data_IF_351191443194
#
_entry.id   IF_351191443194
#
_cell.length_a   1.000
_cell.length_b   1.000
_cell.length_c   1.000
_cell.angle_alpha   90.00
_cell.angle_beta   90.00
_cell.angle_gamma   90.00
#
_symmetry.space_group_name_H-M   'P 1'
#
loop_
_entity.id
_entity.type
_entity.pdbx_description
1 polymer ?
#
# COMPACT_ATOMS: atom_id res chain seq x y z
N UNK A 1 46.35 42.98 8.16
CA UNK A 1 46.81 42.96 7.14
C UNK A 1 48.52 42.68 7.34
N UNK A 2 49.20 41.29 6.51
CA UNK A 2 50.30 41.52 5.67
C UNK A 2 51.01 41.02 6.87
N UNK A 3 51.48 39.51 7.42
CA UNK A 3 52.63 38.69 6.24
C UNK A 3 53.73 39.24 6.67
N UNK A 4 54.05 37.37 7.78
CA UNK A 4 56.10 37.49 7.73
C UNK A 4 55.92 35.93 7.83
N UNK A 5 56.60 35.27 6.71
CA UNK A 5 57.10 34.21 6.59
C UNK A 5 58.35 34.07 7.24
N UNK A 6 59.04 32.63 7.86
CA UNK A 6 59.93 31.97 7.70
C UNK A 6 60.46 30.89 8.02
N UNK A 7 61.06 30.33 6.69
CA UNK A 7 61.29 28.95 6.63
C UNK A 7 62.39 28.36 7.41
N UNK A 8 62.67 27.48 8.00
CA UNK A 8 63.74 26.44 8.03
C UNK A 8 64.00 24.81 7.76
N UNK A 9 64.36 24.33 6.58
CA UNK A 9 64.59 22.82 6.45
C UNK A 9 65.35 22.80 7.34
N UNK A 10 65.54 21.29 7.42
CA UNK A 10 67.15 20.62 8.22
C UNK A 10 66.99 18.61 7.89
N UNK A 11 66.82 18.59 6.96
CA UNK A 11 67.53 16.97 6.55
C UNK A 11 67.87 15.96 7.68
N UNK A 12 67.30 14.65 7.69
CA UNK A 12 67.97 14.33 8.26
C UNK A 12 67.53 12.18 7.56
N UNK A 13 68.72 11.59 7.00
CA UNK A 13 68.54 10.14 6.39
C UNK A 13 68.39 9.22 7.64
N UNK A 14 67.56 8.16 7.25
CA UNK A 14 67.83 6.96 7.66
C UNK A 14 67.25 5.89 7.52
N UNK A 15 68.29 5.30 6.55
CA UNK A 15 67.85 4.01 5.90
C UNK A 15 67.42 3.00 7.14
N UNK A 16 66.04 2.36 6.76
CA UNK A 16 65.54 1.63 7.44
C UNK A 16 65.09 0.82 6.29
N UNK A 17 65.71 -0.71 6.28
CA UNK A 17 64.98 -2.15 5.84
C UNK A 17 63.76 -2.48 6.13
N UNK A 18 63.01 -2.35 5.40
CA UNK A 18 61.62 -3.41 5.63
C UNK A 18 61.43 -4.00 4.49
N UNK A 19 61.41 -5.40 5.47
CA UNK A 19 61.91 -7.01 4.91
C UNK A 19 60.75 -7.01 3.90
N UNK A 20 60.42 -7.38 3.29
CA UNK A 20 59.03 -7.79 2.43
C UNK A 20 58.87 -8.64 2.99
N UNK A 21 57.40 -9.09 3.23
CA UNK A 21 56.54 -10.40 3.65
C UNK A 21 55.56 -10.47 3.08
N UNK A 22 55.54 -10.83 1.69
CA UNK A 22 54.57 -11.59 1.18
C UNK A 22 53.18 -12.33 2.11
N UNK A 23 52.50 -11.77 2.19
CA UNK A 23 51.41 -12.49 2.70
C UNK A 23 50.25 -12.36 1.83
N UNK A 24 50.01 -13.60 1.33
CA UNK A 24 48.80 -13.40 0.05
C UNK A 24 47.62 -12.90 0.72
N UNK A 25 46.84 -11.89 0.59
CA UNK A 25 45.59 -11.89 0.60
C UNK A 25 45.05 -13.14 -0.01
N UNK A 26 44.69 -13.82 0.55
CA UNK A 26 43.31 -14.82 0.01
C UNK A 26 41.99 -13.79 0.07
N UNK A 27 41.74 -13.43 -1.12
CA UNK A 27 40.51 -12.52 -1.40
C UNK A 27 39.55 -14.00 -1.24
N UNK A 28 39.14 -14.18 -0.78
CA UNK A 28 37.57 -14.66 -0.10
C UNK A 28 36.49 -13.74 -0.62
N UNK A 29 36.21 -13.96 -1.86
CA UNK A 29 35.31 -13.78 -2.62
C UNK A 29 33.92 -14.31 -1.58
N UNK A 30 33.72 -13.80 -0.70
CA UNK A 30 31.80 -13.66 -0.05
C UNK A 30 31.32 -13.63 -1.50
N UNK A 31 30.88 -14.83 -1.99
CA UNK A 31 29.70 -14.69 -2.68
C UNK A 31 28.73 -14.06 -2.30
N UNK A 32 28.08 -13.10 -2.64
CA UNK A 32 27.31 -12.09 -2.04
C UNK A 32 26.08 -12.64 -2.92
N UNK A 33 25.40 -13.80 -2.20
CA UNK A 33 24.77 -15.05 -2.37
C UNK A 33 22.90 -13.77 -1.71
N UNK A 34 22.87 -12.67 -1.60
CA UNK A 34 21.96 -12.07 -0.90
C UNK A 34 20.86 -11.80 -2.05
N UNK A 35 20.62 -13.05 -2.71
CA UNK A 35 19.35 -13.13 -3.49
C UNK A 35 17.76 -12.84 -2.00
N UNK A 36 17.36 -11.67 -2.53
CA UNK A 36 16.15 -11.49 -1.22
C UNK A 36 15.31 -12.21 -1.19
N UNK A 37 15.31 -12.97 -0.14
CA UNK A 37 14.65 -14.52 0.07
C UNK A 37 13.24 -13.70 0.55
N UNK A 38 11.89 -14.14 -1.00
CA UNK A 38 10.91 -13.15 -0.26
C UNK A 38 10.05 -13.86 0.59
N UNK A 39 9.31 -12.90 1.17
CA UNK A 39 8.72 -13.06 2.59
C UNK A 39 7.53 -13.32 2.04
N UNK A 40 6.66 -14.51 3.33
CA UNK A 40 6.05 -15.47 2.71
C UNK A 40 4.85 -15.02 3.56
N UNK A 41 3.56 -14.94 2.38
CA UNK A 41 2.33 -14.10 3.01
C UNK A 41 1.94 -14.54 4.21
N UNK A 42 1.87 -15.55 5.01
CA UNK A 42 1.61 -15.86 6.33
C UNK A 42 2.08 -14.77 7.08
N UNK A 43 3.36 -14.27 7.44
CA UNK A 43 3.91 -13.41 7.98
C UNK A 43 3.16 -12.25 8.57
N UNK A 44 2.35 -11.67 7.19
CA UNK A 44 0.91 -10.21 7.29
C UNK A 44 -0.10 -11.23 7.75
N UNK A 45 -0.69 -12.05 7.85
CA UNK A 45 -1.96 -12.78 7.61
C UNK A 45 -2.19 -13.65 8.85
N UNK A 46 -1.04 -13.44 9.86
CA UNK A 46 -1.06 -14.10 11.01
C UNK A 46 -2.45 -13.77 11.95
N UNK A 47 -2.69 -12.51 11.88
CA UNK A 47 -4.07 -11.71 12.72
C UNK A 47 -5.51 -12.17 12.24
N UNK A 48 -5.69 -13.13 10.97
CA UNK A 48 -6.78 -13.46 10.51
C UNK A 48 -6.94 -14.92 11.21
N UNK A 49 -8.83 -14.93 11.29
CA UNK A 49 -8.92 -16.35 12.02
C UNK A 49 -8.36 -17.53 11.05
N UNK A 50 -8.07 -18.26 11.56
CA UNK A 50 -8.02 -19.76 11.70
C UNK A 50 -9.10 -20.59 11.13
N UNK A 51 -8.63 -21.36 10.46
CA UNK A 51 -9.45 -22.63 9.24
C UNK A 51 -9.68 -23.37 10.44
N UNK A 52 -11.70 -24.21 11.13
CA UNK A 52 -10.91 -25.30 11.75
C UNK A 52 -10.72 -26.29 10.84
N UNK A 53 -9.75 -26.85 11.53
CA UNK A 53 -9.13 -28.66 10.58
C UNK A 53 -10.07 -29.41 10.34
N UNK A 54 -11.15 -28.87 8.85
CA UNK A 54 -11.69 -30.11 8.98
C UNK A 54 -11.34 -31.34 7.68
N UNK A 55 -10.99 -32.56 8.27
CA UNK A 55 -10.71 -34.28 8.80
C UNK A 55 -9.89 -34.30 7.65
N UNK A 56 -10.09 -33.41 5.96
CA UNK A 56 -9.18 -33.89 4.86
C UNK A 56 -7.71 -33.27 4.50
N UNK A 57 -7.36 -34.06 4.44
CA UNK A 57 -5.71 -33.94 3.97
C UNK A 57 -5.93 -33.31 2.78
N UNK A 58 -6.19 -32.11 2.09
CA UNK A 58 -6.12 -32.00 1.01
C UNK A 58 -4.13 -31.05 1.07
N UNK A 59 -3.46 -30.81 -0.25
CA UNK A 59 -2.18 -30.27 -0.15
C UNK A 59 -2.26 -28.81 0.21
N UNK A 60 -2.11 -27.91 0.71
CA UNK A 60 -2.28 -27.10 1.14
C UNK A 60 -1.83 -26.33 0.09
N UNK A 61 -2.45 -25.37 -0.59
CA UNK A 61 -2.06 -24.38 -1.51
C UNK A 61 -0.90 -23.41 -1.71
N UNK A 62 0.05 -23.80 -2.07
CA UNK A 62 1.35 -22.88 -2.16
C UNK A 62 0.81 -21.24 -1.98
N UNK A 63 1.62 -20.95 -0.79
CA UNK A 63 1.24 -19.69 0.01
C UNK A 63 2.07 -18.34 -1.33
N UNK A 64 1.30 -17.68 -1.55
CA UNK A 64 1.96 -16.03 -2.15
C UNK A 64 3.73 -15.63 -1.37
N UNK A 65 4.21 -15.32 -2.17
CA UNK A 65 5.55 -14.46 -1.65
C UNK A 65 5.64 -13.34 -2.47
N UNK A 66 6.28 -12.58 -1.52
CA UNK A 66 6.48 -10.87 -1.31
C UNK A 66 7.87 -10.34 -1.32
N UNK A 67 7.99 -9.39 -2.43
CA UNK A 67 8.99 -8.86 -2.51
C UNK A 67 8.90 -7.14 -1.90
N UNK A 68 9.94 -7.08 -0.86
CA UNK A 68 10.16 -5.73 -0.34
C UNK A 68 11.06 -4.61 -1.50
N UNK A 69 9.90 -3.42 -1.62
CA UNK A 69 10.89 -2.29 -2.84
C UNK A 69 11.79 -1.30 -2.23
N UNK A 70 12.29 -2.29 -0.92
CA UNK A 70 13.48 -1.29 -0.73
C UNK A 70 14.67 -2.28 -0.50
N UNK A 71 15.85 -1.82 -0.61
CA UNK A 71 17.14 -2.64 -0.57
C UNK A 71 17.68 -2.56 0.99
N UNK A 72 17.52 -1.77 1.57
CA UNK A 72 17.16 -1.76 3.11
C UNK A 72 16.41 -2.99 3.84
N UNK A 73 17.26 -4.25 4.34
CA UNK A 73 16.76 -5.29 4.51
C UNK A 73 15.20 -4.89 5.50
N UNK A 74 13.89 -5.35 5.17
CA UNK A 74 13.15 -5.03 6.15
C UNK A 74 13.33 -5.48 7.73
N UNK A 75 13.21 -3.98 8.57
CA UNK A 75 13.79 -4.74 9.72
C UNK A 75 12.60 -5.55 10.41
N UNK A 76 13.47 -7.20 10.94
CA UNK A 76 12.48 -8.22 11.62
C UNK A 76 12.04 -7.68 13.20
N UNK A 77 12.22 -6.93 13.51
CA UNK A 77 11.55 -6.52 14.71
C UNK A 77 11.59 -5.00 15.07
N UNK A 78 10.50 -4.42 15.26
CA UNK A 78 9.93 -3.03 15.77
C UNK A 78 11.30 -2.12 16.55
N UNK A 79 11.37 -1.09 16.05
CA UNK A 79 12.65 -0.21 17.18
C UNK A 79 11.56 -0.05 18.44
N UNK A 80 12.52 0.22 19.79
CA UNK A 80 11.88 0.09 20.89
C UNK A 80 10.45 1.41 21.43
N UNK A 81 9.86 0.67 22.06
CA UNK A 81 8.39 1.62 22.30
C UNK A 81 8.04 1.80 20.80
N UNK A 82 7.79 1.06 19.80
CA UNK A 82 6.82 0.65 18.79
C UNK A 82 6.38 -0.74 18.32
N UNK A 83 5.70 -0.86 17.52
CA UNK A 83 4.77 -2.08 16.90
C UNK A 83 4.99 -2.09 15.33
N UNK A 84 4.97 -2.95 14.77
CA UNK A 84 4.32 -3.06 13.23
C UNK A 84 3.18 -2.91 13.30
N UNK A 85 2.83 -1.96 12.77
CA UNK A 85 1.59 -1.58 12.10
C UNK A 85 1.58 -1.78 10.54
N UNK A 86 0.57 -2.43 10.01
CA UNK A 86 0.15 -3.17 8.64
C UNK A 86 -0.94 -2.98 7.73
N UNK A 87 -0.45 -2.75 6.90
CA UNK A 87 -2.34 -2.37 6.19
C UNK A 87 -2.10 -3.19 4.83
N UNK A 88 -2.96 -3.75 4.06
CA UNK A 88 -2.91 -4.29 2.77
C UNK A 88 -3.53 -3.82 2.04
N UNK A 89 -3.43 -3.51 0.49
CA UNK A 89 -4.23 -2.35 -0.36
C UNK A 89 -4.46 -3.23 -1.97
N UNK A 90 -5.39 -3.73 -2.40
CA UNK A 90 -5.24 -4.05 -3.84
C UNK A 90 -6.04 -3.11 -4.54
N UNK A 91 -5.26 -2.46 -5.74
CA UNK A 91 -6.06 -1.59 -6.66
C UNK A 91 -6.50 -3.06 -7.64
N UNK A 92 -7.83 -2.82 -8.15
CA UNK A 92 -8.38 -3.76 -9.28
C UNK A 92 -8.54 -2.29 -10.33
N UNK A 93 -8.21 -3.29 -11.58
CA UNK A 93 -9.31 -2.68 -12.60
C UNK A 93 -10.59 -3.76 -13.12
N UNK A 94 -11.27 -2.80 -13.50
CA UNK A 94 -12.50 -3.59 -14.27
C UNK A 94 -12.10 -3.94 -15.60
N UNK A 95 -12.39 -4.96 -15.94
CA UNK A 95 -11.96 -5.41 -17.74
C UNK A 95 -13.31 -6.20 -18.21
N UNK A 96 -13.40 -6.14 -19.61
CA UNK A 96 -14.73 -7.08 -20.03
C UNK A 96 -14.87 -8.49 -19.37
N UNK A 97 -15.66 -8.96 -18.55
CA UNK A 97 -15.46 -10.58 -18.86
C UNK A 97 -15.29 -11.31 -19.69
N UNK A 98 -14.45 -12.38 -19.10
CA UNK A 98 -14.70 -13.71 -20.11
C UNK A 98 -15.38 -14.88 -19.78
N UNK A 99 -15.41 -15.65 -20.72
CA UNK A 99 -16.35 -16.80 -20.74
C UNK A 99 -14.78 -17.66 -19.54
N UNK A 100 -13.85 -17.79 -19.07
CA UNK A 100 -12.91 -18.37 -17.94
C UNK A 100 -13.50 -17.27 -16.79
N UNK A 101 -13.99 -16.32 -16.59
CA UNK A 101 -13.90 -15.88 -15.53
C UNK A 101 -14.91 -16.16 -14.27
N UNK A 102 -14.52 -17.00 -12.86
CA UNK A 102 -15.89 -17.67 -12.72
C UNK A 102 -16.03 -16.36 -11.85
N UNK A 103 -15.53 -15.24 -11.14
CA UNK A 103 -16.27 -13.81 -10.74
C UNK A 103 -16.41 -12.54 -11.52
N UNK A 104 -18.03 -12.41 -11.55
CA UNK A 104 -18.22 -11.42 -12.59
C UNK A 104 -19.20 -10.40 -11.65
N UNK A 105 -19.19 -8.90 -11.87
CA UNK A 105 -19.98 -8.19 -11.39
C UNK A 105 -20.57 -7.47 -12.59
N UNK A 106 -22.11 -7.20 -12.48
CA UNK A 106 -23.05 -6.90 -13.34
C UNK A 106 -22.91 -5.31 -12.90
N UNK A 107 -22.42 -4.23 -13.93
CA UNK A 107 -22.54 -2.94 -13.80
C UNK A 107 -23.16 -2.38 -14.80
N UNK A 108 -24.15 -1.47 -14.78
CA UNK A 108 -25.28 -0.49 -15.25
C UNK A 108 -23.94 0.65 -15.96
N UNK A 109 -24.33 0.79 -16.50
CA UNK A 109 -23.63 1.53 -17.75
C UNK A 109 -24.55 2.57 -18.58
N UNK A 110 -25.14 3.74 -18.02
CA UNK A 110 -25.75 4.26 -19.06
C UNK A 110 -27.45 3.90 -18.77
N UNK A 111 -28.56 4.31 -19.38
CA UNK A 111 -30.25 3.92 -19.09
C UNK A 111 -30.54 2.69 -19.96
N UNK A 112 -29.63 1.46 -20.16
CA UNK A 112 -30.14 0.61 -20.72
C UNK A 112 -28.70 -0.83 -20.83
N UNK A 113 -27.88 0.15 -20.75
CA UNK A 113 -26.22 -1.45 -20.84
C UNK A 113 -25.96 -1.89 -19.68
N UNK A 114 -26.39 -3.42 -19.71
CA UNK A 114 -25.70 -4.27 -18.49
C UNK A 114 -24.32 -4.97 -19.11
N UNK A 115 -23.24 -4.61 -18.75
CA UNK A 115 -22.23 -4.85 -19.21
C UNK A 115 -21.47 -6.10 -17.57
N UNK A 116 -21.12 -7.07 -17.76
CA UNK A 116 -20.12 -7.73 -17.17
C UNK A 116 -18.78 -7.67 -17.25
N UNK A 117 -18.49 -7.01 -15.84
CA UNK A 117 -17.06 -6.82 -15.88
C UNK A 117 -16.14 -7.78 -14.94
N UNK A 118 -14.96 -8.31 -15.02
CA UNK A 118 -14.06 -8.76 -13.97
C UNK A 118 -13.25 -8.01 -13.53
N UNK A 119 -13.03 -8.40 -12.21
CA UNK A 119 -11.74 -7.29 -11.15
C UNK A 119 -10.78 -7.89 -11.39
N UNK A 120 -9.75 -7.13 -11.75
CA UNK A 120 -8.13 -7.50 -12.19
C UNK A 120 -7.13 -7.11 -11.50
N UNK A 121 -6.00 -7.61 -10.27
CA UNK A 121 -5.22 -7.31 -9.80
C UNK A 121 -4.40 -6.02 -10.79
N UNK A 122 -4.13 -4.85 -9.64
CA UNK A 122 -3.23 -4.49 -10.44
C UNK A 122 -2.00 -4.10 -8.91
N UNK A 123 -0.62 -3.99 -10.16
CA UNK A 123 0.75 -3.80 -9.01
C UNK A 123 0.73 -1.88 -8.77
N UNK A 124 1.09 -1.83 -7.74
CA UNK A 124 1.39 -0.18 -7.48
C UNK A 124 2.22 0.34 -8.10
N UNK A 125 1.98 1.74 -8.60
CA UNK A 125 2.97 2.47 -9.30
C UNK A 125 2.46 2.28 -10.73
N UNK A 126 1.18 0.84 -11.58
CA UNK A 126 0.86 1.18 -12.69
C UNK A 126 0.05 2.02 -12.82
N UNK A 127 0.60 3.10 -14.26
CA UNK A 127 -0.54 3.87 -14.59
C UNK A 127 -1.47 3.79 -15.17
N UNK A 128 -2.64 4.85 -14.48
CA UNK A 128 -4.02 4.49 -14.93
C UNK A 128 -4.34 5.53 -15.85
N UNK A 129 -5.18 4.61 -17.16
CA UNK A 129 -5.72 5.52 -18.63
C UNK A 129 -6.88 6.56 -17.65
N UNK A 130 -6.86 7.50 -18.64
CA UNK A 130 -8.64 8.50 -18.12
C UNK A 130 -9.60 7.20 -18.90
N UNK A 131 -10.91 7.75 -17.88
CA UNK A 131 -11.83 6.69 -18.77
C UNK A 131 -12.01 4.92 -17.62
N UNK A 132 -10.24 4.28 -17.58
CA UNK A 132 -10.60 3.08 -16.52
C UNK A 132 -11.27 3.39 -15.46
N UNK A 133 -12.04 2.37 -15.16
CA UNK A 133 -12.62 2.10 -13.67
C UNK A 133 -11.67 1.04 -12.97
N UNK A 134 -11.99 1.39 -11.72
CA UNK A 134 -10.78 0.95 -10.87
C UNK A 134 -12.00 0.46 -9.70
N UNK A 135 -11.20 -0.17 -8.52
CA UNK A 135 -11.72 -0.05 -7.05
C UNK A 135 -10.62 -0.47 -6.05
N UNK A 136 -10.78 -0.14 -4.97
CA UNK A 136 -9.91 -0.30 -4.06
C UNK A 136 -10.60 -1.41 -3.24
N UNK A 137 -9.41 -2.24 -2.30
CA UNK A 137 -9.98 -3.32 -1.56
C UNK A 137 -9.07 -3.29 -0.52
N UNK A 138 -9.59 -2.32 0.82
CA UNK A 138 -7.90 -2.35 2.28
C UNK A 138 -8.71 -3.63 3.46
N UNK A 139 -7.66 -3.75 4.18
CA UNK A 139 -7.67 -4.74 5.10
C UNK A 139 -6.63 -4.06 5.81
N UNK A 140 -6.80 -4.16 7.39
CA UNK A 140 -5.78 -3.56 8.58
C UNK A 140 -5.86 -5.40 9.26
N UNK A 141 -4.10 -5.70 8.81
CA UNK A 141 -4.04 -6.33 8.90
C UNK A 141 -3.03 -7.22 10.31
N UNK A 142 -2.95 -6.17 11.17
CA UNK A 142 -2.12 -5.82 11.85
C UNK A 142 -2.95 -5.59 13.57
N UNK A 143 -3.81 -4.62 13.19
CA UNK A 143 -4.72 -4.07 14.05
C UNK A 143 -6.36 -3.85 13.97
N UNK A 144 -6.92 -3.73 15.10
CA UNK A 144 -8.55 -3.41 15.21
C UNK A 144 -8.60 -1.49 14.58
N UNK A 145 -9.61 -1.29 14.45
CA UNK A 145 -9.38 0.50 14.15
C UNK A 145 -10.73 1.09 13.53
N UNK A 146 -10.32 2.18 13.31
CA UNK A 146 -10.95 2.71 12.24
C UNK A 146 -10.62 3.30 10.87
N UNK A 147 -10.99 2.91 9.72
CA UNK A 147 -10.26 3.22 8.45
C UNK A 147 -10.85 4.50 8.01
N UNK A 148 -10.12 5.53 7.02
CA UNK A 148 -10.27 6.33 6.60
C UNK A 148 -9.74 6.51 5.42
N UNK A 149 -10.19 6.93 4.19
CA UNK A 149 -9.58 7.19 2.94
C UNK A 149 -9.78 8.49 2.45
N UNK A 150 -8.89 9.63 2.50
CA UNK A 150 -8.59 10.98 1.99
C UNK A 150 -7.79 10.93 0.43
N UNK A 151 -8.80 11.59 -0.12
CA UNK A 151 -8.32 11.57 -1.69
C UNK A 151 -8.06 13.15 -1.64
N UNK A 152 -6.65 13.37 -2.79
CA UNK A 152 -6.29 14.39 -3.08
C UNK A 152 -6.11 14.16 -4.66
N UNK A 153 -6.48 15.56 -4.93
CA UNK A 153 -5.64 15.57 -6.74
C UNK A 153 -4.16 16.34 -6.58
N UNK A 154 -3.09 15.59 -7.16
CA UNK A 154 -1.54 15.68 -7.61
C UNK A 154 -1.63 16.28 -8.70
N UNK A 155 -1.38 17.89 -8.70
CA UNK A 155 -0.57 18.21 -9.88
C UNK A 155 0.25 18.47 -10.57
N UNK A 156 0.95 18.81 -11.48
CA UNK A 156 2.42 18.87 -11.87
C UNK A 156 3.42 19.58 -11.41
N UNK A 157 2.70 20.68 -10.71
CA UNK A 157 3.38 21.48 -9.63
C UNK A 157 4.10 20.69 -8.91
N UNK A 158 3.48 19.43 -8.54
CA UNK A 158 3.89 18.63 -7.03
C UNK A 158 2.84 19.81 -6.13
N UNK A 159 2.04 20.26 -6.13
CA UNK A 159 0.96 21.02 -5.50
C UNK A 159 -0.26 20.24 -5.55
N UNK A 160 -1.22 19.93 -4.20
CA UNK A 160 -2.08 18.93 -3.88
C UNK A 160 -3.33 20.00 -4.09
N UNK A 161 -4.39 19.45 -4.40
CA UNK A 161 -5.71 20.23 -4.45
C UNK A 161 -6.57 19.93 -2.96
N UNK A 162 -7.52 20.33 -2.89
CA UNK A 162 -8.51 20.14 -1.57
C UNK A 162 -8.58 18.33 -1.21
N UNK A 163 -8.66 18.28 0.20
CA UNK A 163 -8.31 17.12 0.46
C UNK A 163 -10.26 16.37 0.75
N UNK A 164 -10.42 15.40 0.51
CA UNK A 164 -11.76 15.03 -0.11
C UNK A 164 -11.45 13.60 0.82
N UNK A 165 -12.50 12.91 2.09
CA UNK A 165 -12.69 11.96 2.75
C UNK A 165 -13.75 11.39 1.67
N UNK A 166 -13.09 10.47 1.00
CA UNK A 166 -13.95 9.08 -0.17
C UNK A 166 -14.43 7.92 0.83
N UNK A 167 -13.50 7.65 2.30
CA UNK A 167 -14.75 6.80 3.09
C UNK A 167 -13.97 7.11 4.75
N UNK A 168 -14.86 6.96 5.44
CA UNK A 168 -16.38 6.61 5.26
C UNK A 168 -17.18 7.73 4.76
N UNK A 169 -18.16 7.21 4.37
CA UNK A 169 -19.79 8.10 3.69
C UNK A 169 -20.85 6.93 3.89
N UNK A 170 -22.24 7.61 4.04
CA UNK A 170 -23.38 6.66 4.51
C UNK A 170 -23.71 6.09 2.90
N UNK A 171 -22.96 6.61 1.94
CA UNK A 171 -23.01 5.39 1.11
C UNK A 171 -22.36 4.33 0.97
N UNK A 172 -21.28 4.09 1.59
CA UNK A 172 -20.35 2.98 1.45
C UNK A 172 -20.59 2.16 3.07
N UNK A 173 -21.40 0.98 3.58
CA UNK A 173 -21.54 0.27 4.16
C UNK A 173 -22.26 1.64 5.53
N UNK A 174 -22.92 2.41 5.50
CA UNK A 174 -24.12 3.14 6.02
C UNK A 174 -22.54 3.88 6.88
N UNK A 175 -21.93 4.22 6.45
CA UNK A 175 -20.79 5.05 7.33
C UNK A 175 -19.57 4.19 8.19
N UNK A 176 -20.14 2.82 8.24
CA UNK A 176 -19.32 2.26 9.33
C UNK A 176 -17.51 1.75 8.78
N UNK A 177 -16.85 2.61 9.49
CA UNK A 177 -15.82 2.02 8.90
C UNK A 177 -14.30 1.38 10.03
N UNK A 178 -14.99 0.24 10.55
CA UNK A 178 -14.56 -0.40 11.40
C UNK A 178 -13.57 -1.65 10.91
N UNK A 179 -12.38 -1.34 10.84
CA UNK A 179 -11.37 -3.00 10.33
C UNK A 179 -11.21 -3.44 11.27
N UNK A 180 -10.80 -4.68 10.95
CA UNK A 180 -10.05 -5.78 11.58
C UNK A 180 -9.47 -7.03 10.45
N UNK A 181 -8.43 -7.42 11.34
CA UNK A 181 -7.91 -8.93 10.44
C UNK A 181 -8.87 -9.69 9.46
N UNK A 182 -8.57 -9.71 8.57
CA UNK A 182 -9.47 -10.71 7.71
C UNK A 182 -10.75 -9.93 7.11
N UNK A 183 -11.36 -8.65 7.88
CA UNK A 183 -12.40 -7.98 7.14
C UNK A 183 -11.86 -6.74 6.01
N UNK A 184 -12.18 -7.42 4.39
CA UNK A 184 -11.83 -6.30 3.70
C UNK A 184 -13.10 -4.85 2.92
N UNK A 185 -12.91 -4.12 3.46
CA UNK A 185 -13.54 -2.83 2.82
C UNK A 185 -12.93 -2.17 1.53
N UNK A 186 -13.90 -2.83 0.86
CA UNK A 186 -14.12 -2.30 -1.01
C UNK A 186 -14.53 -0.33 -0.63
N UNK A 187 -14.00 0.07 -2.07
CA UNK A 187 -13.86 1.69 -1.94
C UNK A 187 -13.92 1.72 -3.26
N UNK A 188 -15.44 2.38 -4.17
CA UNK A 188 -16.34 2.59 -3.49
C UNK A 188 -17.01 0.93 -3.15
N UNK A 189 -17.80 0.38 -2.62
CA UNK A 189 -18.73 -0.90 -1.80
C UNK A 189 -19.42 -1.06 -3.11
N UNK A 190 -19.53 -2.69 -3.71
CA UNK A 190 -19.85 -3.00 -4.92
C UNK A 190 -21.67 -2.85 -5.04
N UNK A 191 -21.81 -2.40 -6.49
CA UNK A 191 -21.16 -2.94 -7.45
C UNK A 191 -20.54 -1.26 -7.79
N UNK A 192 -20.17 -0.48 -6.93
CA UNK A 192 -20.05 0.90 -7.61
C UNK A 192 -18.36 0.68 -8.09
N UNK A 193 -17.60 1.83 -8.65
CA UNK A 193 -16.38 1.75 -9.07
C UNK A 193 -16.01 3.06 -8.80
N UNK A 194 -14.96 3.41 -9.12
CA UNK A 194 -14.29 4.47 -9.74
C UNK A 194 -13.86 5.04 -11.12
N UNK A 195 -13.92 6.13 -11.76
CA UNK A 195 -13.54 6.44 -13.62
C UNK A 195 -12.80 7.26 -13.31
N UNK A 196 -11.03 7.40 -13.84
CA UNK A 196 -10.22 7.77 -13.79
C UNK A 196 -10.98 8.93 -14.49
N UNK A 197 -10.95 10.32 -13.95
CA UNK A 197 -11.02 11.23 -14.54
C UNK A 197 -10.62 12.87 -14.60
N UNK A 198 -8.66 12.85 -15.16
CA UNK A 198 -8.39 13.96 -14.57
C UNK A 198 -9.08 15.32 -14.67
N UNK A 199 -8.96 16.24 -14.17
CA UNK A 199 -9.41 17.47 -13.79
C UNK A 199 -8.48 18.62 -15.10
N UNK A 200 -9.53 19.29 -15.60
CA UNK A 200 -9.24 20.22 -16.60
C UNK A 200 -8.81 20.92 -15.91
N UNK A 201 -7.65 21.25 -15.02
CA UNK A 201 -7.25 21.97 -14.31
C UNK A 201 -5.53 22.50 -15.20
N UNK A 202 -5.51 24.07 -15.21
CA UNK A 202 -4.49 24.33 -15.59
C UNK A 202 -3.28 24.25 -14.95
N UNK A 203 -2.97 23.94 -13.34
CA UNK A 203 -1.97 23.01 -13.17
C UNK A 203 -1.65 21.63 -13.93
N UNK A 204 -2.11 20.95 -14.24
CA UNK A 204 -1.90 19.68 -15.43
C UNK A 204 -2.25 18.74 -13.77
N UNK A 205 -3.39 17.82 -13.82
CA UNK A 205 -3.67 16.90 -12.81
C UNK A 205 -3.30 15.80 -13.48
N UNK A 206 -2.30 15.18 -12.64
CA UNK A 206 -1.03 14.02 -12.99
C UNK A 206 -1.42 12.89 -12.10
N UNK A 207 -2.03 12.73 -10.99
CA UNK A 207 -2.27 11.80 -10.07
C UNK A 207 -3.20 12.07 -9.03
N UNK A 208 -4.21 10.89 -8.72
CA UNK A 208 -4.67 10.88 -7.03
C UNK A 208 -3.72 10.36 -6.23
N UNK A 209 -4.19 11.01 -5.42
CA UNK A 209 -2.83 10.87 -4.18
C UNK A 209 -4.13 10.43 -3.11
N UNK A 210 -3.69 9.07 -2.64
CA UNK A 210 -5.27 8.88 -1.63
C UNK A 210 -4.46 8.84 -0.18
N UNK A 211 -4.70 9.32 0.80
CA UNK A 211 -4.10 9.05 2.33
C UNK A 211 -4.87 8.16 3.05
N UNK A 212 -4.42 6.67 2.90
CA UNK A 212 -5.14 5.90 3.89
C UNK A 212 -4.65 6.03 5.12
N UNK A 213 -5.80 6.01 6.04
CA UNK A 213 -5.49 5.91 7.72
C UNK A 213 -6.21 5.18 8.11
N UNK A 214 -5.42 4.01 9.47
CA UNK A 214 -6.29 3.34 10.23
C UNK A 214 -5.79 3.82 11.48
N UNK A 215 -7.17 4.38 12.79
CA UNK A 215 -6.82 4.82 14.01
C UNK A 215 -7.18 3.96 15.05
N UNK A 216 -7.40 4.27 16.20
CA UNK A 216 -7.78 3.14 17.18
C UNK A 216 -8.77 4.00 18.13
N UNK A 217 -9.41 5.27 17.30
CA UNK A 217 -9.94 6.14 17.85
C UNK A 217 -10.92 6.61 16.68
N UNK A 218 -12.41 7.26 16.47
CA UNK A 218 -12.76 7.83 15.79
C UNK A 218 -12.14 9.24 15.25
N UNK A 219 -12.03 9.46 13.88
CA UNK A 219 -11.55 10.61 13.82
C UNK A 219 -12.43 11.72 13.66
N UNK A 220 -13.93 11.17 13.08
CA UNK A 220 -14.68 11.96 12.97
C UNK A 220 -15.51 11.62 13.28
N UNK A 221 -16.65 12.68 13.56
CA UNK A 221 -17.98 11.83 14.59
C UNK A 221 -18.91 11.61 13.22
N UNK A 222 -19.57 10.50 13.45
CA UNK A 222 -20.72 9.74 12.43
C UNK A 222 -21.57 10.63 11.97
N UNK A 223 -22.15 11.67 13.00
CA UNK A 223 -23.51 12.91 12.92
C UNK A 223 -22.80 13.44 11.31
N UNK A 224 -20.94 13.67 11.51
CA UNK A 224 -20.95 15.08 9.89
C UNK A 224 -20.79 13.73 8.69
N UNK A 225 -20.99 12.80 8.66
CA UNK A 225 -20.97 11.86 7.37
C UNK A 225 -21.75 12.35 7.04
N UNK A 226 -21.64 12.30 5.30
CA UNK A 226 -22.81 13.02 4.52
C UNK A 226 -23.21 11.46 3.56
N UNK A 227 -23.98 11.22 2.40
CA UNK A 227 -23.96 10.48 1.45
C UNK A 227 -22.87 10.16 0.30
N UNK A 228 -22.24 11.29 0.17
CA UNK A 228 -21.23 11.60 -0.84
C UNK A 228 -19.79 12.16 -0.25
N UNK A 229 -18.88 12.14 -0.71
CA UNK A 229 -17.57 12.88 -0.50
C UNK A 229 -17.63 13.68 0.36
N UNK A 230 -17.02 14.26 1.22
CA UNK A 230 -16.86 15.32 2.41
C UNK A 230 -15.74 15.99 2.16
N UNK A 231 -15.17 17.11 1.70
CA UNK A 231 -14.17 17.58 1.91
C UNK A 231 -13.35 18.45 3.24
N UNK A 232 -12.75 18.10 3.26
CA UNK A 232 -12.13 17.96 4.54
C UNK A 232 -11.02 19.86 5.22
N UNK A 233 -10.99 20.54 6.04
CA UNK A 233 -9.96 21.16 6.04
C UNK A 233 -8.75 20.75 5.99
N UNK A 234 -7.90 21.28 5.02
CA UNK A 234 -6.43 21.34 5.15
C UNK A 234 -5.64 20.74 6.37
N UNK A 235 -5.65 21.79 7.00
CA UNK A 235 -5.09 22.12 8.88
C UNK A 235 -5.76 20.66 8.97
N UNK A 236 -6.50 20.15 9.44
CA UNK A 236 -6.83 18.68 9.66
C UNK A 236 -5.90 17.71 9.08
N UNK A 237 -6.01 17.47 7.87
CA UNK A 237 -5.25 16.23 6.89
C UNK A 237 -3.74 16.50 7.34
N UNK A 238 -3.31 17.63 6.83
CA UNK A 238 -2.09 18.01 7.44
C UNK A 238 -1.25 17.54 8.58
N UNK A 239 -2.53 18.02 9.63
CA UNK A 239 -1.84 17.72 11.25
C UNK A 239 -2.08 15.84 11.32
N UNK A 240 -2.75 15.60 10.41
CA UNK A 240 -2.95 14.36 10.54
C UNK A 240 -1.82 13.51 10.23
N UNK A 241 -1.32 14.04 8.91
CA UNK A 241 -0.21 13.59 8.58
C UNK A 241 0.85 14.10 9.12
N UNK A 242 1.26 14.87 9.25
CA UNK A 242 2.53 15.44 10.53
C UNK A 242 2.69 14.71 11.37
N UNK A 243 1.58 14.45 12.50
CA UNK A 243 1.74 13.84 13.66
C UNK A 243 1.87 12.12 12.76
N UNK A 244 1.75 11.47 12.05
CA UNK A 244 1.74 9.83 11.94
C UNK A 244 2.52 9.51 10.63
N UNK A 245 2.63 10.10 10.10
CA UNK A 245 3.39 10.00 8.79
C UNK A 245 4.67 9.60 8.97
N UNK A 246 4.85 8.21 8.88
CA UNK A 246 6.27 7.42 9.29
C UNK A 246 6.71 6.90 7.69
N UNK A 247 8.17 6.61 7.07
CA UNK A 247 8.52 5.79 6.49
C UNK A 247 7.73 4.22 6.54
N UNK A 248 7.09 4.20 5.16
CA UNK A 248 6.38 3.01 5.37
C UNK A 248 7.66 1.27 4.54
N UNK A 249 7.68 0.42 4.66
CA UNK A 249 8.65 -0.57 3.90
C UNK A 249 7.12 -0.91 3.24
N UNK A 250 7.29 -1.55 1.76
CA UNK A 250 6.45 -1.83 1.10
C UNK A 250 6.97 -3.44 0.67
N UNK A 251 5.93 -4.03 0.44
CA UNK A 251 6.16 -5.66 -0.03
C UNK A 251 4.87 -5.51 -1.07
N UNK A 252 5.55 -6.14 -2.21
CA UNK A 252 4.44 -6.28 -3.19
C UNK A 252 4.35 -8.07 -3.86
N UNK A 253 3.35 -8.46 -3.67
CA UNK A 253 3.12 -9.82 -4.05
C UNK A 253 3.33 -10.39 -5.83
N UNK A 254 4.18 -11.10 -5.67
CA UNK A 254 4.85 -11.65 -6.60
C UNK A 254 4.01 -12.54 -7.72
N UNK A 255 3.61 -12.13 -8.99
CA UNK A 255 2.90 -13.10 -9.78
C UNK A 255 1.30 -12.54 -9.39
N UNK A 256 0.91 -11.82 -8.38
CA UNK A 256 -0.10 -11.26 -7.81
C UNK A 256 -1.08 -10.19 -9.48
N UNK A 257 -0.03 -9.34 -9.87
CA UNK A 257 -0.78 -8.45 -11.15
C UNK A 257 -1.67 -9.50 -12.46
N UNK A 258 -2.59 -9.31 -12.73
CA UNK A 258 -3.44 -9.72 -13.74
C UNK A 258 -4.11 -11.27 -13.32
N UNK A 259 -4.13 -10.77 -12.05
CA UNK A 259 -4.90 -12.08 -11.77
C UNK A 259 -6.44 -11.91 -11.39
N UNK A 260 -7.59 -12.19 -11.86
CA UNK A 260 -8.54 -11.93 -11.19
C UNK A 260 -9.41 -12.06 -10.18
N UNK A 261 -10.08 -11.59 -9.41
CA UNK A 261 -10.41 -11.80 -8.44
C UNK A 261 -11.16 -13.09 -7.56
N UNK A 262 -11.00 -13.37 -6.95
CA UNK A 262 -11.46 -14.93 -6.54
C UNK A 262 -12.64 -14.68 -6.07
N UNK A 263 -13.55 -15.80 -5.85
CA UNK A 263 -14.68 -15.96 -5.41
C UNK A 263 -15.26 -15.50 -3.98
N UNK A 264 -13.61 -16.23 -3.07
CA UNK A 264 -13.81 -15.41 -1.84
C UNK A 264 -13.58 -13.85 -1.64
N UNK A 265 -12.92 -13.80 -2.00
CA UNK A 265 -12.48 -12.03 -1.99
C UNK A 265 -14.20 -11.77 -2.31
N UNK A 266 -14.59 -11.72 -3.44
CA UNK A 266 -15.82 -10.96 -4.41
C UNK A 266 -16.64 -11.63 -3.09
N UNK A 267 -16.73 -12.51 -2.38
CA UNK A 267 -17.63 -12.89 -1.16
C UNK A 267 -17.95 -12.02 0.20
N UNK A 268 -16.50 -11.95 0.16
CA UNK A 268 -15.82 -10.73 0.90
C UNK A 268 -16.12 -9.24 0.71
N UNK A 269 -16.75 -9.15 -0.58
CA UNK A 269 -17.15 -7.50 -0.65
C UNK A 269 -18.69 -7.38 0.24
N UNK A 270 -18.87 -7.72 0.77
CA UNK A 270 -20.32 -7.71 1.35
C UNK A 270 -20.57 -7.26 2.87
N UNK A 271 -21.02 -6.10 3.68
CA UNK A 271 -21.12 -5.84 4.89
C UNK A 271 -21.09 -6.82 5.39
N UNK A 272 -22.45 -7.82 5.52
CA UNK A 272 -21.98 -9.16 6.62
C UNK A 272 -21.46 -10.31 6.67
N UNK A 273 -20.41 -9.77 5.56
CA UNK A 273 -19.69 -10.79 4.59
C UNK A 273 -18.63 -11.85 6.05
N UNK A 274 -18.19 -12.88 6.23
CA UNK A 274 -17.16 -13.70 6.77
C UNK A 274 -16.24 -13.31 6.72
N UNK A 275 -15.12 -13.03 7.53
CA UNK A 275 -13.83 -12.77 7.84
C UNK A 275 -12.91 -13.36 7.01
N UNK A 276 -12.27 -12.94 5.81
CA UNK A 276 -10.89 -13.79 5.36
C UNK A 276 -10.06 -14.68 6.40
N UNK A 277 -10.13 -15.83 6.02
CA UNK A 277 -8.87 -16.41 6.83
C UNK A 277 -7.82 -16.64 6.33
N UNK A 278 -7.44 -16.98 7.17
CA UNK A 278 -5.52 -17.27 6.99
C UNK A 278 -5.26 -18.24 5.39
N UNK A 279 -6.38 -19.06 4.94
CA UNK A 279 -5.94 -19.74 4.21
C UNK A 279 -6.84 -18.75 2.33
N UNK A 280 -7.38 -18.08 3.08
CA UNK A 280 -7.88 -17.45 1.56
C UNK A 280 -7.16 -16.38 1.37
N UNK A 281 -7.30 -15.60 -0.27
CA UNK A 281 -6.67 -15.22 -1.17
C UNK A 281 -5.95 -13.45 0.01
N UNK A 282 -5.14 -12.98 -0.41
CA UNK A 282 -3.68 -12.20 0.55
C UNK A 282 -4.10 -10.80 -0.39
N UNK A 283 -3.65 -9.16 0.21
CA UNK A 283 -3.69 -8.70 -0.69
C UNK A 283 -2.51 -8.12 -1.65
N UNK A 284 -2.68 -7.66 -2.27
CA UNK A 284 -1.85 -7.41 -3.63
C UNK A 284 -0.12 -6.70 -2.89
N UNK A 285 -0.68 -5.71 -2.24
CA UNK A 285 0.45 -4.64 -1.75
C UNK A 285 0.32 -4.43 -0.40
N UNK A 286 1.27 -4.52 0.43
CA UNK A 286 1.15 -4.31 1.88
C UNK A 286 2.41 -3.36 2.10
N UNK A 287 1.70 -2.37 3.28
CA UNK A 287 2.71 -1.75 4.05
C UNK A 287 2.76 -1.86 5.53
N UNK A 288 4.14 -1.85 6.10
CA UNK A 288 4.37 -1.79 7.23
C UNK A 288 5.09 -0.87 7.75
N UNK A 289 4.60 -0.15 9.23
CA UNK A 289 5.50 0.85 9.86
C UNK A 289 5.32 0.42 10.93
N UNK A 290 6.59 1.19 11.33
CA UNK A 290 7.05 1.02 12.88
C UNK A 290 6.24 2.27 13.74
N UNK A 291 5.09 2.59 14.29
CA UNK A 291 4.33 3.04 14.75
C UNK A 291 4.40 2.89 16.82
N UNK A 292 4.20 3.94 17.07
CA UNK A 292 3.66 3.93 18.15
C UNK A 292 2.28 2.98 18.77
N UNK A 293 2.43 2.31 19.94
CA UNK A 293 0.92 1.50 19.89
C UNK A 293 -0.36 2.56 19.33
N UNK A 294 -0.30 3.63 20.04
CA UNK A 294 -2.14 4.54 20.08
C UNK A 294 -2.18 5.20 18.69
N UNK A 295 -0.70 5.51 18.09
CA UNK A 295 -0.31 6.34 16.96
C UNK A 295 -1.37 5.75 15.45
N UNK A 296 -2.18 6.60 14.54
CA UNK A 296 -2.80 6.11 13.82
C UNK A 296 -1.42 5.04 12.61
N UNK A 297 -1.90 4.47 11.89
CA UNK A 297 -1.33 3.91 10.52
C UNK A 297 -1.58 5.12 9.18
N UNK A 298 -0.52 5.71 8.32
CA UNK A 298 -0.87 6.76 7.75
C UNK A 298 0.21 6.02 6.37
N UNK A 299 -0.32 5.86 5.39
CA UNK A 299 0.20 5.85 4.31
C UNK A 299 -0.37 6.75 3.17
N UNK A 300 0.57 7.06 2.30
CA UNK A 300 0.23 7.76 0.74
C UNK A 300 -0.20 6.39 -0.50
N UNK A 301 -0.43 6.49 -1.20
CA UNK A 301 -0.93 5.71 -2.05
C UNK A 301 -1.03 7.12 -3.23
N UNK A 302 -0.03 7.09 -4.23
CA UNK A 302 -0.07 7.73 -5.59
C UNK A 302 -0.55 6.91 -6.53
N UNK A 303 -1.86 7.32 -7.12
CA UNK A 303 -2.31 6.82 -8.16
C UNK A 303 -2.02 7.25 -9.87
N UNK A 304 -0.83 7.58 -10.27
CA UNK A 304 -0.18 8.07 -11.59
C UNK A 304 -1.14 7.79 -12.84
N UNK A 305 -1.73 8.91 -13.52
CA UNK A 305 -1.75 8.89 -14.84
C UNK A 305 -0.75 8.69 -15.83
N UNK A 306 -1.33 7.84 -16.72
CA UNK A 306 -0.33 7.99 -18.20
C UNK A 306 -0.76 9.50 -18.50
N UNK A 307 0.68 10.32 -19.03
CA UNK A 307 0.21 11.38 -19.87
C UNK A 307 -0.46 11.16 -20.76
N UNK A 308 -1.41 12.50 -20.87
CA UNK A 308 -2.32 12.65 -22.06
C UNK A 308 -1.17 13.38 -23.53
N UNK A 309 -1.16 12.23 -24.36
CA UNK A 309 -0.18 12.28 -25.71
C UNK A 309 -1.24 14.01 -26.19
N UNK A 310 0.63 14.42 -26.38
CA UNK A 310 0.08 15.76 -26.86
C UNK A 310 -0.92 16.15 -28.43
#
# INVERSE_FOLDING_TARGET
>A
MIIGRTLRTVSGWACGIVIVLSAGSFATALAQEEGSKGIKAEEFIRDRPTKPAVGRRTVAPKKPTYKSSHIAAAAAVPPPGKVFAQVGVTLWRFRPSTSGDKTKELVEEGESERTEWSLERMEEGTLLTPGQKVRLSIESLSRDGYLYVINREEYADGSLGDARLIFPTKKTLEGANRVKAGKMVYIPGPPNYFRIKPSSSSKGHVAEVLTVLVSSKPLIDPRQLSETTITLPKETVEGWEMQWATQATKFEMEGGAGRVMTEKEQSAASADAASLSQDDPVPQTIYRLAIKPEDALVIRLPLKFTPLKP
#
